data_IF_054921011722
#
_entry.id   IF_054921011722
#
_cell.length_a   1.000
_cell.length_b   1.000
_cell.length_c   1.000
_cell.angle_alpha   90.00
_cell.angle_beta   90.00
_cell.angle_gamma   90.00
#
_symmetry.space_group_name_H-M   'P 1'
#
loop_
_entity.id
_entity.type
_entity.pdbx_description
1 polymer ?
#
# COMPACT_ATOMS: atom_id res chain seq x y z
N UNK A 1 -7.82 -1.52 -33.56
CA UNK A 1 -7.11 -3.01 -32.71
C UNK A 1 -8.08 -3.65 -32.25
N UNK A 2 -8.41 -5.08 -32.58
CA UNK A 2 -8.86 -5.70 -31.63
C UNK A 2 -8.27 -5.77 -30.69
N UNK A 3 -9.31 -5.94 -29.15
CA UNK A 3 -8.89 -6.46 -28.37
C UNK A 3 -8.28 -7.59 -28.11
N UNK A 4 -7.27 -7.80 -27.12
CA UNK A 4 -6.44 -9.55 -27.00
C UNK A 4 -7.14 -9.99 -25.90
N UNK A 5 -7.29 -10.92 -26.21
CA UNK A 5 -8.32 -11.69 -24.24
C UNK A 5 -7.04 -12.02 -23.22
N UNK A 6 -7.07 -12.36 -22.18
CA UNK A 6 -6.68 -12.71 -21.45
C UNK A 6 -5.86 -13.88 -21.56
N UNK A 7 -6.25 -14.89 -21.90
CA UNK A 7 -5.81 -15.71 -22.74
C UNK A 7 -4.37 -15.77 -23.61
N UNK A 8 -4.31 -14.86 -24.36
CA UNK A 8 -3.17 -14.43 -25.11
C UNK A 8 -1.68 -14.23 -24.38
N UNK A 9 -1.89 -13.51 -23.14
CA UNK A 9 -0.92 -13.05 -22.32
C UNK A 9 0.35 -14.23 -22.22
N UNK A 10 1.55 -13.84 -22.30
CA UNK A 10 2.72 -14.88 -21.91
C UNK A 10 2.61 -14.71 -20.32
N UNK A 11 2.75 -15.96 -19.59
CA UNK A 11 2.64 -16.00 -18.12
C UNK A 11 3.75 -16.38 -17.62
N UNK A 12 4.58 -16.04 -16.69
CA UNK A 12 3.44 -15.35 -15.29
C UNK A 12 3.01 -13.92 -15.73
N UNK A 13 1.71 -13.28 -15.67
CA UNK A 13 1.55 -12.19 -15.84
C UNK A 13 0.39 -11.54 -14.70
N UNK A 14 1.04 -10.13 -14.42
CA UNK A 14 -0.40 -9.98 -13.37
C UNK A 14 -0.94 -9.14 -14.35
N UNK A 15 -2.35 -9.26 -14.11
CA UNK A 15 -3.34 -8.35 -14.49
C UNK A 15 -4.24 -7.65 -13.35
N UNK A 16 -4.75 -6.62 -14.13
CA UNK A 16 -5.29 -5.56 -13.28
C UNK A 16 -6.64 -5.63 -14.11
N UNK A 17 -7.87 -6.13 -13.02
CA UNK A 17 -9.39 -4.94 -13.61
C UNK A 17 -9.44 -3.67 -12.94
N UNK A 18 -9.45 -2.92 -14.01
CA UNK A 18 -9.67 -1.28 -14.23
C UNK A 18 -10.88 -0.95 -13.70
N UNK A 19 -11.68 -2.35 -13.75
CA UNK A 19 -13.58 -1.47 -13.29
C UNK A 19 -13.43 -1.56 -11.88
N UNK A 20 -12.98 -2.83 -11.21
CA UNK A 20 -12.66 -3.09 -10.15
C UNK A 20 -11.71 -1.85 -9.37
N UNK A 21 -10.64 -1.55 -9.79
CA UNK A 21 -9.53 -0.43 -9.13
C UNK A 21 -10.68 1.13 -9.63
N UNK A 22 -11.44 1.47 -10.18
CA UNK A 22 -12.67 2.53 -9.91
C UNK A 22 -13.46 2.52 -8.94
N UNK A 23 -14.12 1.09 -8.97
CA UNK A 23 -15.27 0.81 -7.97
C UNK A 23 -14.76 1.22 -6.47
N UNK A 24 -13.42 0.94 -6.41
CA UNK A 24 -12.96 0.55 -4.96
C UNK A 24 -12.30 2.12 -4.90
N UNK A 25 -11.74 3.04 -5.31
CA UNK A 25 -11.02 4.31 -5.82
C UNK A 25 -12.61 4.79 -5.24
N UNK A 26 -13.48 5.47 -6.14
CA UNK A 26 -14.88 5.65 -5.76
C UNK A 26 -15.46 5.27 -4.56
N UNK A 27 -15.12 4.50 -3.78
CA UNK A 27 -15.60 3.93 -2.39
C UNK A 27 -14.87 4.63 -1.55
N UNK A 28 -13.42 4.92 -2.03
CA UNK A 28 -12.61 5.43 -0.64
C UNK A 28 -12.74 6.81 -0.78
N UNK A 29 -12.63 7.67 -1.94
CA UNK A 29 -12.13 8.97 -1.76
C UNK A 29 -13.10 9.57 -2.99
N UNK A 30 -13.66 10.43 -2.55
CA UNK A 30 -14.64 11.80 -3.32
C UNK A 30 -13.87 12.35 -4.78
N UNK A 31 -12.90 12.27 -4.47
CA UNK A 31 -11.29 13.20 -5.57
C UNK A 31 -10.97 12.33 -5.84
N UNK A 32 -11.12 11.66 -6.44
CA UNK A 32 -10.79 10.55 -7.77
C UNK A 32 -10.30 11.53 -9.35
N UNK A 33 -8.49 11.56 -9.11
CA UNK A 33 -8.42 12.03 -10.74
C UNK A 33 -7.59 13.36 -10.62
N UNK A 34 -7.31 14.16 -9.06
CA UNK A 34 -6.79 15.45 -9.31
C UNK A 34 -5.26 15.76 -9.74
N UNK A 35 -4.55 14.08 -9.65
CA UNK A 35 -3.30 14.58 -9.87
C UNK A 35 -2.84 15.06 -8.96
N UNK A 36 -3.18 15.46 -7.45
CA UNK A 36 -2.67 15.67 -6.08
C UNK A 36 -3.07 15.37 -4.95
N UNK A 37 -2.13 15.59 -4.15
CA UNK A 37 -2.52 14.93 -2.75
C UNK A 37 -2.21 13.23 -2.81
N UNK A 38 -1.02 13.05 -2.80
CA UNK A 38 -0.61 11.96 -2.83
C UNK A 38 0.59 11.33 -1.44
N UNK A 39 0.15 10.13 -1.56
CA UNK A 39 1.68 9.62 -0.31
C UNK A 39 2.52 8.74 -1.05
N UNK A 40 3.64 9.08 -1.22
CA UNK A 40 4.71 8.39 -1.75
C UNK A 40 5.44 7.98 -0.70
N UNK A 41 6.21 6.51 -0.71
CA UNK A 41 7.18 5.74 0.15
C UNK A 41 8.70 5.56 -0.32
N UNK A 42 8.93 6.62 -1.28
CA UNK A 42 10.54 6.15 -1.89
C UNK A 42 10.44 7.94 -2.47
N UNK A 43 12.06 8.29 -2.66
CA UNK A 43 11.88 9.31 -3.61
C UNK A 43 11.70 9.25 -5.29
N UNK A 44 12.71 7.44 -5.30
CA UNK A 44 11.94 7.25 -7.03
C UNK A 44 10.64 7.48 -7.25
N UNK A 45 9.61 7.01 -6.72
CA UNK A 45 8.30 7.49 -6.75
C UNK A 45 8.00 9.20 -6.36
N UNK A 46 8.73 9.58 -5.75
CA UNK A 46 8.47 11.79 -5.56
C UNK A 46 8.90 11.59 -6.60
N UNK A 47 10.01 11.67 -7.13
CA UNK A 47 10.28 11.90 -8.87
C UNK A 47 9.88 11.69 -9.67
N UNK A 48 9.10 10.63 -9.60
CA UNK A 48 8.42 10.04 -11.15
C UNK A 48 7.17 10.43 -11.13
N UNK A 49 6.78 10.33 -9.80
CA UNK A 49 5.12 11.27 -9.89
C UNK A 49 5.33 12.59 -10.12
N UNK A 50 6.51 13.60 -9.91
CA UNK A 50 7.08 14.95 -10.18
C UNK A 50 6.86 15.21 -11.24
N UNK A 51 7.58 14.38 -11.85
CA UNK A 51 7.92 14.09 -13.49
C UNK A 51 6.71 13.87 -14.42
N UNK A 52 5.72 13.34 -13.68
CA UNK A 52 4.48 13.22 -14.66
C UNK A 52 3.42 14.22 -14.51
N UNK A 53 3.62 15.29 -13.65
CA UNK A 53 2.94 16.27 -12.95
C UNK A 53 2.20 15.97 -12.44
N UNK A 54 2.09 15.52 -11.15
CA UNK A 54 1.45 15.29 -10.14
C UNK A 54 2.42 16.44 -9.39
N UNK A 55 1.31 17.09 -7.97
CA UNK A 55 1.90 18.01 -6.87
C UNK A 55 1.38 17.75 -5.38
N UNK A 56 1.41 18.50 -4.43
CA UNK A 56 0.86 17.86 -3.46
C UNK A 56 1.50 16.53 -3.11
N UNK A 57 2.66 15.95 -2.78
CA UNK A 57 3.35 14.70 -2.39
C UNK A 57 4.09 14.90 -1.25
N UNK A 58 3.44 14.05 -0.73
CA UNK A 58 4.06 13.62 0.41
C UNK A 58 4.79 12.32 1.18
N UNK A 59 5.74 12.43 1.22
CA UNK A 59 7.22 11.57 0.87
C UNK A 59 6.72 10.79 2.84
N UNK A 60 5.91 9.56 2.91
CA UNK A 60 5.64 9.30 4.30
C UNK A 60 6.36 8.24 4.90
N UNK A 61 8.01 9.05 4.70
CA UNK A 61 8.75 7.96 5.51
C UNK A 61 9.88 9.00 6.21
N UNK A 62 10.05 8.04 7.27
CA UNK A 62 10.97 9.22 8.64
C UNK A 62 12.17 9.41 7.97
N UNK A 63 12.79 10.97 7.61
CA UNK A 63 13.65 11.62 6.42
C UNK A 63 14.80 10.78 6.96
N UNK A 64 15.40 10.02 5.76
CA UNK A 64 16.41 9.82 5.69
C UNK A 64 17.79 11.07 5.58
N UNK A 65 18.75 10.84 6.41
CA UNK A 65 19.54 12.00 6.59
C UNK A 65 20.60 12.31 5.06
N UNK A 66 20.66 11.76 4.35
CA UNK A 66 21.50 11.32 3.20
C UNK A 66 20.77 12.03 2.19
N UNK A 67 19.38 12.27 2.22
CA UNK A 67 18.63 12.20 1.10
C UNK A 67 17.94 13.74 1.46
N UNK A 68 18.29 14.29 1.93
CA UNK A 68 17.75 15.80 2.75
C UNK A 68 18.00 16.34 1.67
N UNK A 69 19.22 16.78 0.60
CA UNK A 69 19.77 17.59 -0.28
C UNK A 69 18.55 17.35 -1.81
N UNK A 70 18.16 15.55 -1.58
CA UNK A 70 16.91 15.73 -2.77
C UNK A 70 15.73 16.26 -2.41
N UNK A 71 15.23 16.14 -1.11
CA UNK A 71 14.17 16.64 -0.89
C UNK A 71 14.44 17.96 -0.76
N UNK A 72 15.26 18.51 -0.84
CA UNK A 72 15.47 19.71 -0.81
C UNK A 72 14.97 20.68 -2.59
N UNK A 73 15.28 19.24 -3.68
CA UNK A 73 15.52 19.73 -4.98
C UNK A 73 13.87 19.48 -5.12
N UNK A 74 13.15 18.28 -4.67
CA UNK A 74 11.94 18.51 -4.86
C UNK A 74 10.63 19.52 -4.27
N UNK A 75 11.22 20.08 -3.49
CA UNK A 75 10.63 21.03 -2.35
C UNK A 75 10.93 22.26 -2.80
N UNK A 76 11.82 22.98 -3.80
CA UNK A 76 12.19 23.77 -4.84
C UNK A 76 11.72 23.70 -5.78
N UNK A 77 10.98 22.16 -6.10
CA UNK A 77 10.51 22.46 -7.82
C UNK A 77 9.10 22.00 -7.55
N UNK A 78 8.25 21.48 -7.13
CA UNK A 78 6.71 21.23 -6.59
C UNK A 78 6.37 22.41 -6.06
N UNK A 79 4.93 22.69 -6.19
CA UNK A 79 4.31 24.21 -5.33
C UNK A 79 3.96 23.44 -3.72
N UNK A 80 3.87 21.95 -3.91
CA UNK A 80 3.96 21.22 -2.08
C UNK A 80 4.38 20.37 -2.22
N UNK A 81 6.25 19.82 -1.90
CA UNK A 81 6.32 18.57 -1.41
C UNK A 81 6.67 18.83 0.47
N UNK A 82 6.16 17.43 0.90
CA UNK A 82 5.81 17.31 2.00
C UNK A 82 6.86 16.34 2.65
N UNK A 83 7.65 16.25 3.67
CA UNK A 83 8.56 15.08 4.45
C UNK A 83 8.02 14.73 6.14
N UNK A 84 7.71 13.62 6.60
CA UNK A 84 7.77 13.53 7.65
C UNK A 84 9.20 13.89 8.52
N UNK A 85 9.42 13.85 9.83
CA UNK A 85 9.88 13.88 10.70
C UNK A 85 9.34 13.31 12.22
N UNK A 86 9.99 12.53 12.85
CA UNK A 86 9.76 11.86 14.17
C UNK A 86 11.22 12.29 15.45
N UNK A 87 12.08 12.42 14.46
CA UNK A 87 13.57 12.70 15.48
C UNK A 87 13.87 13.94 15.40
N UNK A 88 14.18 14.84 16.48
CA UNK A 88 14.82 16.31 16.45
C UNK A 88 16.26 16.57 15.21
N UNK A 89 16.88 15.62 15.24
CA UNK A 89 18.42 15.69 14.95
C UNK A 89 17.91 15.60 12.74
N UNK A 90 17.08 14.99 12.75
CA UNK A 90 16.28 14.96 11.32
C UNK A 90 15.80 16.42 10.89
N UNK A 91 15.41 17.30 12.01
CA UNK A 91 14.80 18.51 11.75
C UNK A 91 16.30 19.64 11.90
N UNK A 92 17.32 19.21 12.78
CA UNK A 92 18.68 20.05 12.35
C UNK A 92 19.09 19.58 11.38
N UNK A 93 19.32 18.51 9.90
CA UNK A 93 19.35 18.44 8.85
C UNK A 93 18.97 19.32 8.39
N UNK A 94 17.55 19.74 8.37
CA UNK A 94 16.56 20.66 7.81
C UNK A 94 17.11 22.13 8.05
N UNK A 95 17.34 22.50 9.42
CA UNK A 95 18.20 23.76 9.64
C UNK A 95 19.76 23.99 8.63
N UNK A 96 20.29 23.51 8.29
CA UNK A 96 21.33 23.05 7.80
C UNK A 96 21.21 23.41 6.49
N UNK A 97 20.39 22.92 5.75
CA UNK A 97 20.11 23.19 4.32
C UNK A 97 18.81 23.71 4.48
N UNK A 98 18.94 25.66 4.18
CA UNK A 98 17.47 26.02 4.05
C UNK A 98 16.89 26.11 3.05
N UNK A 99 16.07 26.25 2.48
CA UNK A 99 15.54 26.18 1.18
C UNK A 99 15.53 27.18 0.38
N UNK A 100 15.77 28.20 -0.74
CA UNK A 100 15.88 28.58 -1.98
C UNK A 100 14.97 29.75 -1.71
N UNK A 101 14.81 31.02 -2.23
CA UNK A 101 13.90 31.89 -2.36
C UNK A 101 12.61 31.97 -1.47
N UNK A 102 12.97 31.82 -0.20
CA UNK A 102 11.92 31.71 1.34
C UNK A 102 10.83 30.78 0.77
N UNK A 103 11.18 29.74 0.38
CA UNK A 103 10.41 28.40 0.46
C UNK A 103 10.37 27.88 1.77
N UNK A 104 9.27 27.07 2.33
CA UNK A 104 9.64 26.62 3.69
C UNK A 104 9.42 24.82 3.47
N UNK A 105 10.17 23.98 4.12
CA UNK A 105 10.27 22.61 4.50
C UNK A 105 8.91 22.69 5.23
N UNK A 106 7.62 22.00 4.56
CA UNK A 106 6.58 21.39 5.01
C UNK A 106 7.08 19.78 5.83
N UNK A 107 7.01 19.77 7.11
CA UNK A 107 6.84 18.63 7.59
C UNK A 107 5.73 18.23 8.36
N UNK A 108 5.74 17.24 8.60
CA UNK A 108 4.35 15.97 9.05
C UNK A 108 4.74 15.02 10.39
N UNK A 109 4.84 16.00 11.47
CA UNK A 109 5.28 15.42 12.32
C UNK A 109 4.52 13.43 12.85
N UNK A 110 5.42 12.70 12.86
CA UNK A 110 4.82 11.18 12.35
C UNK A 110 4.56 10.66 13.78
N UNK A 111 3.87 10.82 14.46
CA UNK A 111 3.77 10.01 15.74
C UNK A 111 3.54 8.17 15.77
N UNK A 112 3.67 7.73 16.90
CA UNK A 112 3.50 6.25 17.36
C UNK A 112 1.97 6.24 18.36
N UNK A 113 0.55 5.82 17.89
CA UNK A 113 -0.34 5.71 18.42
C UNK A 113 -0.81 4.35 18.33
N UNK A 114 0.27 3.27 19.08
CA UNK A 114 -0.08 1.89 19.43
C UNK A 114 0.54 0.84 18.33
N UNK A 115 1.14 1.47 16.96
CA UNK A 115 1.61 0.38 15.67
C UNK A 115 2.57 0.16 16.13
N UNK A 116 3.51 0.93 16.79
CA UNK A 116 5.06 -0.34 17.42
C UNK A 116 5.85 -0.11 15.89
N UNK A 117 5.78 0.78 14.93
CA UNK A 117 7.18 0.70 13.93
C UNK A 117 7.61 2.19 13.59
N UNK A 118 7.44 3.31 13.74
CA UNK A 118 8.10 4.88 14.05
C UNK A 118 7.27 6.03 14.21
N UNK A 119 7.83 7.24 14.85
CA UNK A 119 7.37 7.87 15.07
C UNK A 119 7.74 7.86 16.53
N UNK A 120 7.44 9.08 17.36
CA UNK A 120 7.13 9.54 18.55
C UNK A 120 6.10 9.19 19.29
N UNK A 121 6.11 8.61 20.45
CA UNK A 121 4.69 7.98 21.08
C UNK A 121 4.20 9.12 21.50
N UNK A 122 2.68 8.87 21.04
CA UNK A 122 1.85 10.17 20.79
C UNK A 122 2.11 10.74 22.82
N UNK A 123 1.80 9.54 23.92
CA UNK A 123 2.11 10.24 25.05
C UNK A 123 2.73 10.47 25.75
N UNK A 124 4.17 10.59 25.29
CA UNK A 124 5.42 10.96 25.66
C UNK A 124 5.63 12.41 25.55
N UNK A 125 6.13 13.18 26.29
CA UNK A 125 6.88 14.77 26.28
C UNK A 125 7.38 15.17 25.44
N UNK A 126 8.39 14.25 24.50
CA UNK A 126 8.98 14.43 23.12
C UNK A 126 8.09 15.07 22.04
N UNK A 127 7.18 14.47 22.16
CA UNK A 127 6.25 14.80 20.99
C UNK A 127 5.97 15.74 20.63
N UNK A 128 5.78 16.77 21.97
CA UNK A 128 4.89 18.33 21.76
C UNK A 128 6.36 18.64 21.84
N UNK A 129 7.40 18.42 22.41
CA UNK A 129 8.43 19.33 22.83
C UNK A 129 9.08 19.45 21.37
N UNK A 130 8.89 18.44 19.98
CA UNK A 130 9.32 18.21 18.88
C UNK A 130 8.65 18.81 18.05
N UNK A 131 7.20 19.10 17.97
CA UNK A 131 6.13 20.24 17.47
C UNK A 131 6.58 21.42 17.66
N UNK A 132 6.85 21.75 18.81
CA UNK A 132 7.24 23.25 19.31
C UNK A 132 8.49 24.13 18.73
N UNK A 133 9.75 22.94 18.78
CA UNK A 133 10.74 22.91 18.35
C UNK A 133 10.96 22.83 16.56
N UNK A 134 9.94 22.07 16.20
CA UNK A 134 9.46 22.80 14.16
C UNK A 134 9.01 23.66 14.13
N UNK A 135 7.80 24.20 14.94
CA UNK A 135 6.88 25.77 14.60
C UNK A 135 8.04 26.82 15.05
N UNK A 136 9.29 26.08 16.06
CA UNK A 136 10.22 27.47 16.17
C UNK A 136 11.21 27.50 15.41
N UNK A 137 11.23 26.75 14.40
CA UNK A 137 12.32 26.89 13.30
C UNK A 137 12.02 27.34 12.63
N UNK A 138 12.94 29.03 12.18
CA UNK A 138 12.71 29.37 10.60
C UNK A 138 13.01 28.49 9.25
N UNK A 139 11.97 28.70 8.47
CA UNK A 139 12.45 28.46 6.99
C UNK A 139 11.19 26.75 7.37
N UNK A 140 10.69 26.30 8.53
CA UNK A 140 10.24 24.79 8.51
C UNK A 140 8.95 25.56 8.94
N UNK A 141 7.44 24.38 8.40
CA UNK A 141 6.03 24.32 8.70
C UNK A 141 5.95 23.79 9.29
N UNK A 142 5.43 23.60 10.28
CA UNK A 142 4.34 22.12 10.66
C UNK A 142 2.80 21.86 10.08
N UNK A 143 3.09 21.31 8.90
CA UNK A 143 2.02 20.96 8.02
C UNK A 143 1.06 20.23 9.16
N UNK A 144 1.53 19.29 9.73
CA UNK A 144 0.32 18.36 10.51
C UNK A 144 0.62 17.19 11.14
N UNK A 145 -0.03 16.25 12.32
CA UNK A 145 0.55 15.22 12.46
C UNK A 145 -0.06 14.00 11.51
N UNK A 146 0.69 12.84 11.55
CA UNK A 146 0.71 12.18 10.41
C UNK A 146 0.57 10.46 11.21
N UNK A 147 -0.09 9.54 11.44
CA UNK A 147 -0.25 8.59 12.30
C UNK A 147 -0.94 7.71 11.23
N UNK A 148 0.22 6.18 11.41
CA UNK A 148 -0.18 4.62 10.28
C UNK A 148 -0.96 4.15 11.40
N UNK A 149 -1.75 3.90 10.97
CA UNK A 149 -2.66 2.19 12.22
C UNK A 149 -2.35 0.81 11.70
N UNK A 150 -1.04 0.46 11.44
CA UNK A 150 -0.20 -0.66 10.38
C UNK A 150 -0.84 -1.70 11.12
N UNK A 151 -0.65 -1.43 13.01
CA UNK A 151 -1.45 -2.68 13.72
C UNK A 151 -2.87 -3.12 13.04
N UNK A 152 -3.68 -2.65 12.30
CA UNK A 152 -5.01 -3.18 12.00
C UNK A 152 -5.02 -3.90 10.86
N UNK A 153 -3.63 -4.33 10.34
CA UNK A 153 -3.49 -5.96 9.53
C UNK A 153 -3.30 -6.83 10.74
N UNK A 154 -3.58 -6.79 12.09
CA UNK A 154 -3.31 -8.12 12.90
C UNK A 154 -5.04 -8.42 13.04
N UNK A 155 -6.04 -7.46 13.07
CA UNK A 155 -7.73 -7.61 13.06
C UNK A 155 -8.02 -8.84 12.30
N UNK A 156 -9.43 -9.58 13.00
CA UNK A 156 -10.02 -10.08 12.32
C UNK A 156 -11.46 -9.94 12.33
N UNK A 157 -12.24 -9.15 11.16
CA UNK A 157 -13.72 -9.07 11.08
C UNK A 157 -13.71 -7.25 11.80
N UNK A 158 -15.27 -6.49 11.25
CA UNK A 158 -14.69 -5.09 11.22
C UNK A 158 -15.01 -4.69 13.07
N UNK A 159 -15.38 -5.58 13.96
CA UNK A 159 -15.59 -5.25 14.84
C UNK A 159 -14.07 -4.49 15.45
N UNK A 160 -13.61 -5.80 15.19
CA UNK A 160 -11.50 -5.30 15.73
C UNK A 160 -11.26 -4.38 14.76
N UNK A 161 -11.30 -4.23 13.57
CA UNK A 161 -10.54 -2.88 12.64
C UNK A 161 -11.30 -1.66 13.22
N UNK A 162 -12.10 -1.69 13.58
CA UNK A 162 -13.14 -0.43 14.17
C UNK A 162 -12.73 0.21 15.54
N UNK A 163 -12.20 -0.87 16.57
CA UNK A 163 -11.73 -0.72 17.48
C UNK A 163 -10.20 -0.08 17.63
N UNK A 164 -9.54 -0.30 16.72
CA UNK A 164 -8.01 -0.25 16.31
C UNK A 164 -8.24 1.23 15.58
N UNK A 165 -9.41 2.08 14.73
CA UNK A 165 -9.65 2.60 14.15
C UNK A 165 -10.07 3.80 14.83
N UNK A 166 -11.44 3.35 15.65
CA UNK A 166 -11.19 4.16 16.82
C UNK A 166 -10.39 4.95 17.79
N UNK A 167 -9.05 3.60 18.59
CA UNK A 167 -8.37 4.20 19.88
C UNK A 167 -7.55 5.26 18.67
N UNK A 168 -7.01 4.62 17.55
CA UNK A 168 -6.11 5.44 16.83
C UNK A 168 -6.28 7.40 16.77
N UNK A 169 -7.70 7.06 16.45
CA UNK A 169 -8.44 8.31 15.96
C UNK A 169 -8.46 9.17 17.27
N UNK A 170 -9.06 8.50 18.48
CA UNK A 170 -9.14 9.06 19.76
C UNK A 170 -7.81 9.55 20.10
N UNK A 171 -6.34 9.17 20.30
CA UNK A 171 -5.00 9.33 20.72
C UNK A 171 -4.64 9.94 19.61
N UNK A 172 -5.12 10.37 18.59
CA UNK A 172 -4.80 11.49 17.47
C UNK A 172 -5.45 12.61 18.12
N UNK A 173 -6.48 12.53 17.98
CA UNK A 173 -7.27 13.99 18.58
C UNK A 173 -7.13 14.23 19.81
N UNK A 174 -6.99 13.86 20.71
CA UNK A 174 -6.17 13.92 22.31
C UNK A 174 -4.92 14.68 21.73
N UNK A 175 -4.20 14.20 21.05
CA UNK A 175 -2.69 14.71 20.58
C UNK A 175 -3.20 16.07 19.86
N UNK A 176 -4.00 16.17 19.46
CA UNK A 176 -4.03 17.71 18.74
C UNK A 176 -4.58 18.92 19.66
N UNK A 177 -5.31 18.19 20.40
CA UNK A 177 -5.63 19.45 21.98
C UNK A 177 -4.82 19.59 22.67
N UNK A 178 -3.39 18.61 22.81
CA UNK A 178 -2.44 19.36 23.80
C UNK A 178 -1.94 20.39 22.84
N UNK A 179 -1.74 19.80 21.35
CA UNK A 179 -0.87 20.95 20.41
C UNK A 179 -2.02 21.95 20.66
N UNK A 180 -3.01 22.29 20.55
CA UNK A 180 -4.07 23.30 20.20
C UNK A 180 -3.48 23.70 21.49
N UNK A 181 -3.46 23.29 23.30
CA UNK A 181 -3.49 23.95 24.56
C UNK A 181 -1.86 24.62 24.21
N UNK A 182 -1.13 24.05 23.85
CA UNK A 182 0.25 24.73 23.32
C UNK A 182 0.08 25.70 22.30
N UNK A 183 -0.64 26.34 21.55
CA UNK A 183 -1.09 27.44 20.95
C UNK A 183 -0.05 26.98 19.27
N UNK A 184 -0.67 25.61 19.35
CA UNK A 184 -0.01 25.05 17.75
C UNK A 184 -1.77 24.58 16.89
N UNK A 185 -1.59 24.93 15.93
CA UNK A 185 -2.62 24.69 14.85
C UNK A 185 -2.05 23.58 13.96
N UNK A 186 -2.49 22.92 13.58
CA UNK A 186 -2.01 21.97 12.19
C UNK A 186 -2.96 20.94 11.73
N UNK A 187 -2.62 20.50 10.48
CA UNK A 187 -3.64 19.27 9.66
C UNK A 187 -3.88 18.11 10.76
N UNK A 188 -4.36 17.18 10.71
CA UNK A 188 -4.07 15.95 11.48
C UNK A 188 -4.40 14.56 10.25
N UNK A 189 -3.45 13.51 9.98
CA UNK A 189 -3.64 12.83 9.31
C UNK A 189 -3.22 11.13 10.26
N UNK A 190 -5.05 10.36 9.61
CA UNK A 190 -4.30 8.81 9.99
C UNK A 190 -5.09 7.77 8.80
N UNK A 191 -4.66 6.49 8.46
CA UNK A 191 -5.16 6.10 7.95
C UNK A 191 -4.29 4.37 7.36
N UNK A 192 -5.05 3.44 7.23
CA UNK A 192 -4.47 2.08 7.05
C UNK A 192 -6.01 1.65 5.85
N UNK A 193 -5.62 0.88 5.05
CA UNK A 193 -6.71 0.09 4.18
C UNK A 193 -7.73 -0.40 4.85
N UNK A 194 -7.20 -1.42 6.02
CA UNK A 194 -8.82 -1.89 6.94
C UNK A 194 -9.73 -0.70 7.55
N UNK A 195 -8.74 -0.24 8.48
CA UNK A 195 -9.32 1.34 9.12
C UNK A 195 -10.39 2.13 8.29
N UNK A 196 -9.97 2.43 6.50
CA UNK A 196 -10.46 3.36 5.53
C UNK A 196 -11.54 2.48 4.90
N UNK A 197 -11.78 1.13 4.77
CA UNK A 197 -12.83 0.27 4.14
C UNK A 197 -14.11 0.47 5.48
N UNK A 198 -13.25 -0.07 6.75
CA UNK A 198 -14.76 0.69 7.63
C UNK A 198 -14.56 1.33 8.63
N UNK A 199 -14.52 2.85 8.18
CA UNK A 199 -14.25 4.19 8.84
C UNK A 199 -14.94 4.33 10.29
N UNK A 200 -14.65 4.88 10.83
CA UNK A 200 -15.72 5.36 12.18
C UNK A 200 -16.13 6.63 12.28
N UNK A 201 -16.99 7.02 13.08
CA UNK A 201 -17.56 8.63 13.03
C UNK A 201 -16.47 9.40 12.86
N UNK A 202 -15.66 9.36 14.10
CA UNK A 202 -14.67 10.19 14.42
C UNK A 202 -13.88 10.58 13.67
N UNK A 203 -13.61 9.60 12.70
CA UNK A 203 -12.19 10.03 11.54
C UNK A 203 -12.99 11.47 11.00
N UNK A 204 -14.30 11.41 10.82
CA UNK A 204 -14.61 12.76 10.31
C UNK A 204 -14.13 14.05 10.96
N UNK A 205 -13.41 14.40 12.27
CA UNK A 205 -12.34 15.10 12.59
C UNK A 205 -11.35 15.18 12.12
N UNK A 206 -10.63 14.53 11.60
CA UNK A 206 -9.67 14.76 10.93
C UNK A 206 -9.52 15.29 9.51
N UNK A 207 -8.30 15.91 9.28
CA UNK A 207 -8.01 16.55 8.31
C UNK A 207 -7.96 15.90 6.51
N UNK A 208 -7.49 14.93 7.09
CA UNK A 208 -7.43 13.87 5.73
C UNK A 208 -6.71 12.28 6.38
N UNK A 209 -7.41 11.11 5.30
CA UNK A 209 -7.01 9.83 5.77
C UNK A 209 -6.13 9.61 4.44
N UNK A 210 -5.41 8.04 4.69
CA UNK A 210 -3.85 7.88 3.53
C UNK A 210 -4.01 6.39 3.98
N UNK A 211 -5.35 5.53 3.12
CA UNK A 211 -5.42 4.41 2.82
C UNK A 211 -4.30 4.05 1.43
N UNK A 212 -3.85 3.20 0.95
CA UNK A 212 -3.47 2.90 -0.53
C UNK A 212 -3.51 1.41 -1.30
N UNK A 213 -3.74 0.25 -0.20
CA UNK A 213 -3.50 -0.85 -1.25
C UNK A 213 -5.06 -1.49 -1.33
N UNK A 214 -6.35 -0.91 -0.88
CA UNK A 214 -7.80 -0.76 -1.65
C UNK A 214 -7.63 -0.38 -2.84
N UNK A 215 -6.98 0.11 -3.38
CA UNK A 215 -7.05 0.47 -5.40
C UNK A 215 -7.01 -0.95 -5.68
N UNK A 216 -6.04 -2.18 -5.13
CA UNK A 216 -6.45 -3.37 -5.60
C UNK A 216 -7.06 -4.46 -4.93
N UNK A 217 -6.67 -3.84 -3.00
CA UNK A 217 -6.71 -5.29 -2.70
C UNK A 217 -6.28 -6.60 -2.47
N UNK A 218 -6.60 -7.49 -1.73
CA UNK A 218 -5.78 -8.96 -1.84
C UNK A 218 -6.52 -9.76 -1.43
N UNK A 219 -6.06 -11.20 -1.18
CA UNK A 219 -6.58 -12.30 -0.01
C UNK A 219 -6.16 -11.55 1.53
N UNK A 220 -5.25 -11.21 1.65
CA UNK A 220 -5.02 -10.54 3.08
C UNK A 220 -6.08 -9.66 3.68
N UNK A 221 -6.30 -8.86 2.84
CA UNK A 221 -7.54 -7.81 3.38
C UNK A 221 -8.95 -8.36 3.11
N UNK A 222 -8.60 -9.40 2.39
CA UNK A 222 -10.69 -10.41 2.18
C UNK A 222 -10.48 -11.21 3.93
N UNK A 223 -9.29 -11.96 4.11
CA UNK A 223 -9.24 -12.53 5.66
C UNK A 223 -9.14 -11.35 7.00
N UNK A 224 -8.74 -10.32 6.92
CA UNK A 224 -8.86 -9.83 7.53
C UNK A 224 -10.45 -8.88 7.66
N UNK A 225 -11.06 -8.80 6.23
CA UNK A 225 -12.52 -8.55 6.66
C UNK A 225 -12.76 -6.79 6.11
N UNK A 226 -11.69 -6.45 4.92
CA UNK A 226 -11.87 -5.04 4.59
C UNK A 226 -12.55 -5.19 3.51
N UNK A 227 -12.23 -6.52 2.45
CA UNK A 227 -13.00 -6.20 1.25
C UNK A 227 -13.54 -7.91 1.17
N UNK A 228 -14.57 -8.05 0.53
CA UNK A 228 -14.84 -9.31 -0.32
C UNK A 228 -13.46 -9.72 -1.04
N UNK A 229 -13.68 -11.00 -1.44
CA UNK A 229 -12.64 -11.63 -2.82
C UNK A 229 -12.79 -11.38 -4.27
N UNK A 230 -14.34 -10.84 -4.19
CA UNK A 230 -14.46 -10.58 -5.71
C UNK A 230 -14.15 -8.61 -5.87
N UNK A 231 -13.76 -8.17 -4.77
CA UNK A 231 -13.57 -6.53 -4.88
C UNK A 231 -12.12 -6.53 -4.97
N UNK A 232 -10.90 -7.98 -5.26
CA UNK A 232 -10.03 -7.89 -5.80
C UNK A 232 -9.37 -7.84 -7.18
N UNK A 233 -8.98 -6.68 -7.09
CA UNK A 233 -8.53 -6.23 -8.66
C UNK A 233 -7.33 -6.88 -9.28
N UNK A 234 -6.74 -7.06 -8.57
CA UNK A 234 -5.05 -7.45 -8.78
C UNK A 234 -5.30 -8.95 -8.47
N UNK A 235 -4.37 -9.85 -10.13
CA UNK A 235 -4.08 -11.30 -10.10
C UNK A 235 -2.92 -11.19 -10.75
N UNK A 236 -2.43 -13.05 -10.78
CA UNK A 236 -1.38 -13.17 -11.42
C UNK A 236 -1.88 -14.21 -12.35
N UNK A 237 -1.75 -14.27 -13.60
CA UNK A 237 -2.52 -15.47 -14.58
C UNK A 237 -1.01 -16.02 -14.93
N UNK A 238 -1.14 -18.08 -14.61
CA UNK A 238 0.48 -18.58 -14.68
C UNK A 238 -0.27 -19.86 -15.25
N UNK A 239 0.18 -20.72 -16.56
CA UNK A 239 0.09 -21.77 -17.10
C UNK A 239 0.46 -23.30 -15.74
N UNK A 240 -0.34 -24.37 -16.48
CA UNK A 240 -0.18 -25.62 -16.00
C UNK A 240 1.32 -26.15 -17.09
N UNK A 241 1.77 -26.59 -16.73
CA UNK A 241 3.45 -26.62 -17.36
C UNK A 241 4.06 -27.96 -17.11
N UNK A 242 3.42 -28.97 -15.99
CA UNK A 242 3.88 -30.80 -15.60
C UNK A 242 2.39 -30.80 -15.07
N UNK A 243 2.43 -32.08 -14.86
CA UNK A 243 1.73 -33.22 -14.13
C UNK A 243 2.79 -33.92 -13.62
N UNK A 244 2.65 -33.80 -11.97
CA UNK A 244 2.94 -34.93 -11.21
C UNK A 244 2.95 -36.09 -10.15
N UNK A 245 2.18 -36.86 -11.03
CA UNK A 245 1.02 -37.97 -10.77
C UNK A 245 1.58 -38.93 -9.57
N UNK A 246 3.10 -38.65 -9.35
CA UNK A 246 3.55 -39.90 -7.91
C UNK A 246 3.87 -38.79 -6.90
N UNK A 247 3.15 -37.43 -6.99
CA UNK A 247 3.14 -36.42 -5.95
C UNK A 247 1.88 -35.73 -5.66
N UNK A 248 1.18 -36.37 -6.68
CA UNK A 248 -0.37 -35.39 -6.52
C UNK A 248 -0.55 -34.01 -6.72
N UNK A 249 0.65 -33.45 -7.63
CA UNK A 249 0.55 -32.35 -8.23
C UNK A 249 1.03 -31.91 -9.41
N UNK A 250 0.06 -30.32 -10.04
CA UNK A 250 0.75 -29.68 -10.69
C UNK A 250 1.59 -28.75 -10.82
N UNK A 251 2.50 -28.60 -11.67
CA UNK A 251 3.47 -27.57 -11.75
C UNK A 251 3.09 -26.25 -12.75
N UNK A 252 3.13 -25.32 -12.20
CA UNK A 252 3.12 -24.16 -12.85
C UNK A 252 3.75 -22.81 -13.11
N UNK A 253 3.73 -22.42 -14.25
CA UNK A 253 4.87 -21.38 -14.30
C UNK A 253 4.79 -20.20 -13.96
N UNK A 254 4.31 -20.15 -12.42
CA UNK A 254 4.61 -18.92 -11.40
C UNK A 254 4.88 -19.68 -10.01
N UNK A 255 6.68 -18.85 -10.21
CA UNK A 255 7.29 -19.20 -8.33
C UNK A 255 6.93 -18.11 -7.71
N UNK A 256 7.41 -17.70 -6.80
CA UNK A 256 7.90 -16.32 -5.80
C UNK A 256 8.30 -15.27 -7.21
N UNK A 257 9.19 -15.09 -7.90
CA UNK A 257 9.82 -14.12 -8.69
C UNK A 257 8.28 -13.49 -10.03
N UNK A 258 7.31 -14.85 -9.94
CA UNK A 258 5.80 -13.78 -9.87
C UNK A 258 4.69 -13.26 -9.13
N UNK A 259 4.93 -14.19 -7.95
CA UNK A 259 3.97 -13.47 -6.48
C UNK A 259 4.55 -13.44 -5.48
N UNK A 260 6.00 -13.11 -4.83
CA UNK A 260 6.57 -13.38 -3.59
C UNK A 260 6.26 -14.26 -2.61
N UNK A 261 7.09 -14.41 -1.68
CA UNK A 261 6.64 -15.34 -0.49
C UNK A 261 5.93 -14.71 0.30
N UNK A 262 4.84 -13.97 0.68
CA UNK A 262 4.59 -13.12 1.83
C UNK A 262 3.26 -14.06 2.41
N UNK A 263 2.78 -14.57 1.28
CA UNK A 263 1.45 -15.55 2.29
C UNK A 263 1.77 -16.74 2.76
N UNK A 264 3.48 -17.14 2.75
CA UNK A 264 3.35 -18.29 3.34
C UNK A 264 3.27 -18.65 4.63
N UNK A 265 2.53 -19.72 5.15
CA UNK A 265 2.21 -20.11 6.15
C UNK A 265 0.82 -18.79 6.94
N UNK A 266 0.46 -18.10 5.78
CA UNK A 266 -0.60 -17.29 6.07
C UNK A 266 -2.21 -17.93 5.71
N UNK A 267 -1.75 -18.59 5.02
CA UNK A 267 -3.40 -19.24 4.34
C UNK A 267 -3.06 -20.87 4.47
N UNK A 268 -4.49 -21.14 4.41
CA UNK A 268 -4.64 -22.79 3.75
C UNK A 268 -4.36 -23.58 2.87
N UNK A 269 -4.70 -22.13 2.03
CA UNK A 269 -4.13 -22.40 0.37
C UNK A 269 -2.70 -22.21 0.26
N UNK A 270 -2.34 -22.24 1.39
CA UNK A 270 -0.45 -21.59 1.36
C UNK A 270 -0.33 -20.10 0.54
N UNK A 271 -0.07 -19.42 -0.58
CA UNK A 271 0.99 -18.61 -1.35
C UNK A 271 -0.26 -17.90 -1.34
N UNK A 272 -1.42 -18.44 -2.17
CA UNK A 272 -2.52 -17.33 -2.84
C UNK A 272 -3.31 -18.39 -2.69
N UNK A 273 -5.14 -17.45 -2.96
CA UNK A 273 -6.39 -18.35 -3.21
C UNK A 273 -6.38 -19.04 -5.31
N UNK A 274 -6.95 -19.78 -5.38
CA UNK A 274 -6.76 -20.45 -7.21
C UNK A 274 -8.35 -19.78 -7.35
N UNK A 275 -8.27 -18.92 -8.08
CA UNK A 275 -9.99 -18.24 -8.56
C UNK A 275 -10.42 -19.90 -9.33
N UNK A 276 -11.99 -19.98 -8.77
CA UNK A 276 -12.53 -21.29 -9.12
C UNK A 276 -12.34 -22.48 -9.16
N UNK A 277 -11.34 -22.62 -8.21
CA UNK A 277 -10.63 -23.64 -7.62
C UNK A 277 -10.49 -24.19 -6.16
N UNK A 278 -11.51 -24.03 -5.44
CA UNK A 278 -11.22 -23.98 -3.74
C UNK A 278 -11.04 -25.13 -3.26
N UNK A 279 -10.46 -26.34 -4.13
CA UNK A 279 -9.85 -27.36 -3.98
C UNK A 279 -8.69 -27.95 -4.07
N UNK A 280 -8.10 -26.68 -4.37
CA UNK A 280 -5.93 -26.55 -4.99
C UNK A 280 -5.77 -25.43 -3.68
N UNK A 281 -4.48 -25.76 -3.43
CA UNK A 281 -3.30 -25.02 -2.75
C UNK A 281 -2.39 -24.91 -3.67
N UNK A 282 -1.77 -23.67 -3.34
CA UNK A 282 -0.80 -23.62 -3.84
C UNK A 282 0.50 -23.63 -2.58
N UNK A 283 1.50 -24.98 -2.97
CA UNK A 283 2.42 -25.36 -1.88
C UNK A 283 3.27 -24.95 -1.66
N UNK A 284 4.03 -24.64 -2.65
CA UNK A 284 5.25 -24.05 -2.90
C UNK A 284 5.71 -23.88 -4.15
N UNK A 285 6.97 -22.96 -3.46
CA UNK A 285 7.16 -22.09 -4.95
C UNK A 285 9.10 -22.59 -4.77
N UNK A 286 9.19 -22.47 -6.21
CA UNK A 286 11.02 -22.22 -6.10
C UNK A 286 10.72 -20.64 -6.65
N UNK A 287 11.93 -20.30 -7.47
CA UNK A 287 11.90 -18.84 -8.30
C UNK A 287 10.88 -18.87 -9.17
N UNK A 288 11.17 -20.05 -10.11
CA UNK A 288 9.79 -19.66 -11.50
C UNK A 288 9.05 -20.50 -11.40
N UNK A 289 9.09 -21.88 -10.36
CA UNK A 289 7.91 -22.59 -10.59
C UNK A 289 7.18 -22.79 -9.27
N UNK A 290 5.83 -22.70 -9.30
CA UNK A 290 5.16 -23.31 -8.66
C UNK A 290 4.02 -24.61 -8.32
N UNK A 291 3.99 -25.39 -6.84
CA UNK A 291 3.54 -26.98 -6.82
C UNK A 291 2.06 -26.47 -6.20
N UNK A 292 1.08 -26.87 -7.53
CA UNK A 292 -0.22 -26.81 -6.76
C UNK A 292 -0.43 -28.12 -6.21
N UNK A 293 -1.47 -28.09 -5.30
CA UNK A 293 -1.86 -29.41 -4.86
C UNK A 293 -3.68 -29.83 -4.19
N UNK A 294 -4.71 -30.40 -4.39
CA UNK A 294 -5.42 -30.70 -3.79
C UNK A 294 -5.38 -30.37 -2.54
N UNK A 295 -6.37 -29.81 -1.66
CA UNK A 295 -7.01 -29.70 -0.37
C UNK A 295 -6.96 -31.17 0.31
N UNK A 296 -7.68 -31.98 -0.51
CA UNK A 296 -8.11 -33.18 -0.35
C UNK A 296 -8.36 -34.00 -1.27
N UNK A 297 -7.85 -35.69 -1.73
CA UNK A 297 -8.26 -36.18 -2.66
C UNK A 297 -7.26 -36.18 -3.83
N UNK A 298 -7.98 -37.09 -4.71
CA UNK A 298 -6.80 -37.10 -5.86
C UNK A 298 -6.82 -35.71 -7.11
N UNK A 299 -5.99 -35.42 -7.50
CA UNK A 299 -6.42 -34.75 -8.78
C UNK A 299 -6.80 -35.14 -9.62
N UNK A 300 -7.87 -34.78 -10.63
CA UNK A 300 -8.72 -34.86 -11.62
C UNK A 300 -7.54 -34.01 -12.95
N UNK A 301 -6.67 -34.79 -13.30
CA UNK A 301 -5.16 -34.08 -14.05
C UNK A 301 -6.18 -33.68 -15.61
N UNK A 302 -7.23 -34.29 -15.95
CA UNK A 302 -7.95 -34.04 -17.17
C UNK A 302 -8.50 -32.53 -17.22
N UNK A 303 -9.03 -32.02 -15.80
CA UNK A 303 -9.65 -31.03 -15.70
C UNK A 303 -8.46 -29.46 -16.25
N UNK A 304 -7.57 -30.06 -16.24
CA UNK A 304 -6.11 -29.36 -16.16
C UNK A 304 -5.24 -29.70 -17.18
N UNK A 305 -5.31 -29.34 -18.04
CA UNK A 305 -4.27 -29.80 -19.59
C UNK A 305 -3.01 -29.08 -19.48
N UNK A 306 -2.19 -29.73 -19.95
CA UNK A 306 -1.30 -28.99 -20.31
C UNK A 306 -1.22 -27.60 -21.36
N UNK A 307 -0.73 -26.18 -20.64
CA UNK A 307 -0.99 -24.86 -20.81
C UNK A 307 -2.80 -24.40 -20.37
N UNK A 308 -2.92 -25.25 -19.61
CA UNK A 308 -4.35 -24.19 -19.34
C UNK A 308 -4.01 -23.03 -18.09
N UNK A 309 -4.78 -22.47 -18.32
CA UNK A 309 -4.49 -21.01 -17.84
C UNK A 309 -5.26 -21.52 -16.33
N UNK A 310 -4.83 -21.04 -14.95
CA UNK A 310 -5.46 -20.72 -13.48
C UNK A 310 -4.84 -19.37 -13.28
N UNK A 311 -5.68 -18.39 -12.67
CA UNK A 311 -5.60 -17.50 -11.87
C UNK A 311 -5.58 -17.39 -10.29
N UNK A 312 -3.91 -16.67 -10.06
CA UNK A 312 -4.06 -16.91 -8.71
C UNK A 312 -4.54 -15.01 -8.13
N UNK A 313 -5.17 -15.06 -6.52
CA UNK A 313 -5.60 -14.03 -6.38
C UNK A 313 -4.23 -13.95 -4.96
N UNK A 314 -3.60 -13.00 -5.45
CA UNK A 314 -2.35 -12.86 -4.41
C UNK A 314 -2.65 -12.63 -2.89
N UNK A 315 -1.72 -13.05 -1.76
CA UNK A 315 -1.69 -13.07 -0.67
C UNK A 315 -2.00 -11.17 -0.61
N UNK A 316 -0.63 -10.47 -0.75
CA UNK A 316 -0.65 -9.57 -0.70
C UNK A 316 -0.03 -9.00 -2.37
N UNK A 317 -1.36 -7.82 -2.12
CA UNK A 317 -0.60 -7.34 -3.81
C UNK A 317 0.14 -6.21 -3.89
N UNK A 318 0.83 -5.37 -2.83
CA UNK A 318 1.98 -4.70 -3.17
C UNK A 318 3.19 -5.74 -2.92
N UNK A 319 3.48 -6.47 -2.27
CA UNK A 319 4.27 -7.55 -2.57
C UNK A 319 4.43 -8.38 -3.72
N UNK A 320 3.37 -8.92 -4.27
CA UNK A 320 3.64 -8.93 -5.71
C UNK A 320 3.63 -8.51 -6.78
N UNK A 321 2.98 -6.76 -6.94
CA UNK A 321 2.92 -5.84 -7.63
C UNK A 321 4.48 -5.72 -8.06
N UNK A 322 5.22 -5.29 -7.25
CA UNK A 322 6.36 -4.89 -6.92
C UNK A 322 7.78 -6.35 -7.91
N UNK A 323 7.07 -7.21 -8.07
CA UNK A 323 7.51 -8.20 -8.61
C UNK A 323 7.26 -7.97 -10.31
N UNK A 324 6.35 -7.54 -10.79
CA UNK A 324 6.20 -6.99 -11.94
C UNK A 324 6.87 -5.75 -12.76
N UNK A 325 7.14 -6.01 -13.68
CA UNK A 325 7.83 -4.68 -14.69
C UNK A 325 6.59 -4.54 -15.58
N UNK A 326 5.64 -4.95 -15.70
CA UNK A 326 4.16 -4.29 -15.90
C UNK A 326 3.26 -5.12 -15.75
N UNK A 327 2.11 -3.98 -15.61
CA UNK A 327 0.53 -4.89 -15.15
C UNK A 327 -0.36 -4.48 -16.64
N UNK A 328 -1.08 -5.39 -16.67
CA UNK A 328 -1.75 -5.50 -17.57
C UNK A 328 -3.29 -5.97 -17.41
N UNK A 329 -3.95 -4.41 -17.95
CA UNK A 329 -4.83 -3.50 -17.63
C UNK A 329 -6.14 -4.03 -18.49
N UNK A 330 -6.97 -4.34 -18.01
CA UNK A 330 -8.47 -5.40 -18.74
C UNK A 330 -9.81 -4.17 -17.96
N UNK A 331 -10.44 -4.70 -19.01
CA UNK A 331 -11.81 -4.64 -18.59
C UNK A 331 -12.60 -5.93 -19.18
N UNK A 332 -13.55 -6.26 -18.70
CA UNK A 332 -14.44 -7.41 -18.91
C UNK A 332 -13.51 -8.67 -19.49
N UNK A 333 -12.55 -9.03 -18.93
CA UNK A 333 -11.76 -9.80 -19.81
C UNK A 333 -10.85 -9.72 -20.83
N UNK A 334 -10.93 -8.04 -21.19
CA UNK A 334 -10.48 -7.79 -22.61
C UNK A 334 -9.05 -6.57 -22.52
N UNK A 335 -8.23 -7.08 -22.91
CA UNK A 335 -7.10 -5.90 -22.56
C UNK A 335 -7.17 -4.53 -23.52
N UNK A 336 -6.78 -3.58 -22.07
CA UNK A 336 -6.85 -2.04 -22.43
C UNK A 336 -5.74 -1.59 -22.53
N UNK A 337 -4.86 -2.02 -22.16
CA UNK A 337 -3.53 -1.33 -21.81
C UNK A 337 -2.54 -2.12 -20.73
N UNK A 338 -1.30 -1.18 -21.04
CA UNK A 338 -0.15 -1.42 -19.55
C UNK A 338 0.16 -0.51 -18.54
N UNK A 339 0.02 -0.84 -17.41
CA UNK A 339 0.50 0.31 -17.00
C UNK A 339 2.44 -0.46 -16.06
N UNK A 340 3.02 0.87 -16.42
CA UNK A 340 4.59 0.37 -16.11
C UNK A 340 4.70 1.33 -14.28
N UNK A 341 4.78 0.18 -13.78
CA UNK A 341 4.81 0.82 -12.40
C UNK A 341 6.83 1.58 -12.10
N UNK A 342 6.75 2.75 -11.15
CA UNK A 342 8.29 2.85 -10.60
C UNK A 342 9.26 2.00 -10.25
N UNK A 343 10.35 2.09 -9.26
CA UNK A 343 10.80 1.08 -9.02
C UNK A 343 12.34 1.56 -8.13
N UNK A 344 12.51 1.42 -7.20
CA UNK A 344 13.96 1.31 -6.56
C UNK A 344 13.79 2.56 -5.36
N UNK A 345 14.97 3.42 -4.94
CA UNK A 345 14.74 4.48 -3.87
C UNK A 345 15.09 5.77 -4.25
#
# INVERSE_FOLDING_TARGET
MKEKPLSSLCTPALVVDVDKVKRNALRMIERCGSRRCIVVSTLAEACFYADHGFDDILYAYSLPLDKVERCADLSERLDLFQILLDHPHALDELKKRPLRDGRLWHVWLKLDCGNGRAGVLHSQPEAISLAQAIVGTKGVELTGVYVHCGNSYNCRGVEQIQAVAQETTDLTLQFMEKLKASGITCKSSIGSTPSCSHPVKDMGKLSEVHPGNYGFYDVQQSVIGSCTLEEVAVKVLTRVIGHCPHRNQLLIDCGWCGLSLDGAGKLPTGYAVIEGHPDLKLLSMTQEHGRVEPISGPLDYSKFPLGSLLTLIPYHSCATAVMHPVYHVHSEGRLLGKWIPTRGW
#
